data_IF_371053756618
#
_entry.id   IF_371053756618
#
_cell.length_a   1.000
_cell.length_b   1.000
_cell.length_c   1.000
_cell.angle_alpha   90.00
_cell.angle_beta   90.00
_cell.angle_gamma   90.00
#
_symmetry.space_group_name_H-M   'P 1'
#
loop_
_entity.id
_entity.type
_entity.pdbx_description
1 polymer ?
#
# COMPACT_ATOMS: atom_id res chain seq x y z
N UNK A 1 6.73 23.14 15.18
CA UNK A 1 5.75 21.88 14.86
C UNK A 1 6.05 21.41 13.44
N UNK A 2 6.52 20.26 13.34
CA UNK A 2 6.82 19.18 12.45
C UNK A 2 5.49 18.46 12.17
N UNK A 3 5.00 18.82 10.84
CA UNK A 3 3.89 18.07 9.75
C UNK A 3 4.92 16.85 9.76
N UNK A 4 4.21 15.99 9.85
CA UNK A 4 4.17 14.30 9.95
C UNK A 4 3.71 14.08 8.57
N UNK A 5 3.54 13.91 7.69
CA UNK A 5 2.93 13.57 6.51
C UNK A 5 2.69 11.84 6.79
N UNK A 6 1.33 11.06 7.07
CA UNK A 6 1.16 10.04 6.89
C UNK A 6 1.72 8.88 6.08
N UNK A 7 3.14 8.66 6.54
CA UNK A 7 4.25 8.56 5.68
C UNK A 7 4.08 7.64 4.08
N UNK A 8 4.90 8.01 3.75
CA UNK A 8 5.34 7.85 2.04
C UNK A 8 5.44 5.92 2.10
N UNK A 9 5.14 5.72 3.06
CA UNK A 9 5.74 3.67 3.04
C UNK A 9 4.82 3.21 4.26
N UNK A 10 4.08 2.30 3.37
CA UNK A 10 2.86 1.45 4.10
C UNK A 10 3.14 0.73 5.72
N UNK A 11 2.45 0.73 6.40
CA UNK A 11 2.45 0.50 7.54
C UNK A 11 2.03 -0.53 8.16
N UNK A 12 2.16 -1.90 8.43
CA UNK A 12 1.24 -2.58 9.19
C UNK A 12 1.18 -3.23 10.25
N UNK A 13 0.36 -3.20 10.90
CA UNK A 13 0.13 -3.93 12.60
C UNK A 13 0.55 -5.56 12.67
N UNK A 14 1.49 -5.18 13.44
CA UNK A 14 1.70 -7.03 13.78
C UNK A 14 1.56 -7.06 14.96
N UNK A 15 0.66 -8.32 15.33
CA UNK A 15 0.50 -8.93 16.65
C UNK A 15 1.69 -10.03 17.34
N UNK A 16 2.56 -9.90 18.02
CA UNK A 16 3.52 -11.09 18.90
C UNK A 16 2.54 -12.07 19.31
N UNK A 17 3.31 -13.00 19.67
CA UNK A 17 3.10 -14.19 20.53
C UNK A 17 3.01 -14.07 21.69
N UNK A 18 3.43 -13.17 22.49
CA UNK A 18 3.15 -12.83 23.61
C UNK A 18 2.16 -11.49 23.91
N UNK A 19 1.03 -11.51 22.78
CA UNK A 19 0.26 -10.45 22.89
C UNK A 19 0.16 -9.01 22.35
N UNK A 20 2.11 -8.42 22.44
CA UNK A 20 1.79 -6.98 21.81
C UNK A 20 1.91 -6.88 20.47
N UNK A 21 1.07 -5.53 20.44
CA UNK A 21 0.83 -5.21 18.89
C UNK A 21 1.52 -4.09 18.22
N UNK A 22 2.66 -4.43 17.84
CA UNK A 22 3.75 -3.27 17.07
C UNK A 22 3.48 -3.07 15.44
N UNK A 23 3.50 -1.48 15.34
CA UNK A 23 3.19 -1.51 14.09
C UNK A 23 5.10 -1.08 13.40
N UNK A 24 4.92 -2.10 12.42
CA UNK A 24 5.56 -2.40 11.27
C UNK A 24 6.17 -1.49 9.84
N UNK A 25 6.85 -0.34 9.84
CA UNK A 25 6.91 0.34 8.74
C UNK A 25 7.57 -0.14 7.63
N UNK A 26 7.35 -0.27 6.26
CA UNK A 26 7.93 -0.33 5.22
C UNK A 26 9.08 0.49 4.91
N UNK A 27 9.87 -0.38 3.97
CA UNK A 27 11.05 0.15 3.74
C UNK A 27 11.44 0.36 2.45
N UNK A 28 11.33 1.02 1.18
CA UNK A 28 11.41 0.85 -0.28
C UNK A 28 13.06 0.49 -0.02
N UNK A 29 13.28 -0.92 -0.68
CA UNK A 29 14.64 -1.35 -0.99
C UNK A 29 14.12 -2.16 -2.52
N UNK A 30 15.45 -2.86 -2.81
CA UNK A 30 15.60 -3.21 -4.80
C UNK A 30 14.80 -4.33 -4.13
N UNK A 31 13.63 -4.31 -5.51
CA UNK A 31 12.69 -5.33 -5.57
C UNK A 31 11.61 -5.09 -4.95
N UNK A 32 10.83 -4.09 -4.21
CA UNK A 32 9.71 -3.53 -3.68
C UNK A 32 9.90 -2.82 -1.97
N UNK A 33 8.80 -2.62 -1.25
CA UNK A 33 8.71 -2.67 -0.26
C UNK A 33 8.93 -3.54 0.56
N UNK A 34 9.44 -3.84 1.87
CA UNK A 34 10.44 -4.66 2.57
C UNK A 34 10.77 -4.60 3.96
N UNK A 35 10.43 -5.15 5.05
CA UNK A 35 11.35 -4.67 6.62
C UNK A 35 10.74 -5.86 7.27
N UNK A 36 11.29 -6.18 8.76
CA UNK A 36 11.69 -7.02 9.46
C UNK A 36 10.93 -6.59 10.77
N UNK A 37 10.16 -7.69 11.10
CA UNK A 37 10.28 -7.29 12.92
C UNK A 37 10.94 -7.49 13.74
N UNK A 38 11.62 -6.44 14.58
CA UNK A 38 12.73 -7.11 15.42
C UNK A 38 12.19 -7.42 16.52
N UNK A 39 10.88 -7.87 16.96
CA UNK A 39 10.40 -8.90 18.22
C UNK A 39 10.64 -10.19 17.90
N UNK A 40 10.29 -10.57 16.65
CA UNK A 40 10.06 -11.77 15.98
C UNK A 40 10.66 -12.17 14.94
N UNK A 41 11.47 -11.09 14.08
CA UNK A 41 12.44 -11.64 12.87
C UNK A 41 11.42 -11.89 11.73
N UNK A 42 10.12 -11.88 11.79
CA UNK A 42 9.08 -12.36 10.21
C UNK A 42 9.00 -10.91 9.51
N UNK A 43 9.38 -11.18 8.25
CA UNK A 43 9.79 -10.57 7.04
C UNK A 43 8.35 -9.82 6.32
N UNK A 44 8.06 -8.75 6.35
CA UNK A 44 6.82 -8.48 5.80
C UNK A 44 7.37 -8.07 4.37
N UNK A 45 6.49 -8.75 3.44
CA UNK A 45 6.94 -7.63 1.83
C UNK A 45 5.46 -7.49 1.25
N UNK A 46 5.51 -6.06 0.81
CA UNK A 46 4.38 -5.62 -0.08
C UNK A 46 4.66 -5.96 -1.25
N UNK A 47 3.57 -7.04 -1.27
CA UNK A 47 3.53 -7.47 -3.64
C UNK A 47 2.81 -6.50 -3.43
N UNK A 48 2.84 -5.50 -4.54
CA UNK A 48 2.12 -4.64 -5.50
C UNK A 48 1.19 -5.72 -6.36
N UNK A 49 -0.47 -6.03 -5.97
CA UNK A 49 -1.08 -6.65 -6.75
C UNK A 49 -0.44 -6.36 -7.90
N UNK A 50 -1.14 -7.61 -9.14
CA UNK A 50 -0.73 -7.70 -10.61
C UNK A 50 -2.37 -6.50 -10.94
N UNK A 51 -2.06 -5.43 -11.91
CA UNK A 51 -3.20 -5.07 -12.60
C UNK A 51 -4.21 -6.16 -12.53
N UNK A 52 -5.46 -5.80 -12.71
CA UNK A 52 -6.48 -6.32 -12.91
C UNK A 52 -6.64 -6.59 -14.57
N UNK A 53 -6.58 -8.04 -14.63
CA UNK A 53 -6.96 -8.00 -16.44
C UNK A 53 -8.09 -8.28 -16.73
N UNK A 54 -9.73 -7.72 -15.64
CA UNK A 54 -11.04 -7.24 -16.34
C UNK A 54 -10.83 -6.07 -16.82
N UNK A 55 -11.25 -5.30 -17.38
CA UNK A 55 -11.72 -4.02 -18.08
C UNK A 55 -11.99 -3.84 -17.03
N UNK A 56 -11.88 -2.61 -16.49
CA UNK A 56 -12.95 -1.70 -15.90
C UNK A 56 -13.77 -0.22 -16.30
N UNK A 57 -15.01 0.07 -16.48
CA UNK A 57 -15.72 0.95 -17.42
C UNK A 57 -16.43 1.82 -16.70
N UNK A 58 -15.99 2.98 -17.04
CA UNK A 58 -16.18 4.55 -16.26
C UNK A 58 -17.97 3.91 -15.43
N UNK A 59 -18.40 3.85 -14.43
CA UNK A 59 -19.81 3.61 -13.86
C UNK A 59 -20.37 5.43 -14.48
N UNK A 60 -21.71 5.46 -15.03
CA UNK A 60 -22.36 6.54 -15.81
C UNK A 60 -22.83 7.22 -13.61
N UNK A 61 -23.18 6.31 -12.57
CA UNK A 61 -23.37 6.62 -11.64
C UNK A 61 -22.44 7.39 -10.41
N UNK A 62 -21.33 7.26 -10.80
CA UNK A 62 -19.82 7.61 -9.87
C UNK A 62 -19.48 8.54 -10.73
N UNK A 63 -18.85 9.73 -9.86
CA UNK A 63 -17.86 10.98 -10.12
C UNK A 63 -16.92 10.63 -10.85
N UNK A 64 -16.41 11.29 -11.86
CA UNK A 64 -15.11 10.46 -12.38
C UNK A 64 -13.82 10.96 -11.17
N UNK A 65 -13.57 9.98 -10.45
CA UNK A 65 -12.55 9.96 -9.58
C UNK A 65 -10.98 9.09 -10.21
N UNK A 66 -10.08 9.71 -9.91
CA UNK A 66 -9.23 9.98 -10.55
C UNK A 66 -8.15 8.70 -10.35
N UNK A 67 -7.57 7.60 -11.61
CA UNK A 67 -7.02 6.49 -11.17
C UNK A 67 -7.81 5.43 -11.07
N UNK A 68 -9.05 5.44 -10.99
CA UNK A 68 -10.32 4.37 -10.64
C UNK A 68 -10.78 3.85 -12.31
N UNK A 69 -10.13 4.42 -13.21
CA UNK A 69 -10.73 3.83 -14.56
C UNK A 69 -8.90 3.34 -15.65
N UNK A 70 -8.87 2.39 -16.41
CA UNK A 70 -7.93 1.81 -17.24
C UNK A 70 -7.66 2.78 -18.46
N UNK A 71 -8.64 3.25 -18.66
CA UNK A 71 -8.95 4.24 -19.84
C UNK A 71 -8.23 5.68 -19.13
N UNK A 72 -7.16 5.97 -19.36
CA UNK A 72 -6.66 7.14 -19.58
C UNK A 72 -6.97 8.50 -20.34
N UNK A 73 -8.62 9.46 -19.67
CA UNK A 73 -8.45 10.20 -20.59
C UNK A 73 -7.58 11.10 -19.82
N UNK A 74 -7.01 11.05 -20.39
CA UNK A 74 -5.75 12.45 -19.57
C UNK A 74 -4.71 13.15 -21.73
N UNK A 75 -5.66 12.86 -22.48
CA UNK A 75 -5.58 14.02 -23.26
C UNK A 75 -7.17 14.84 -24.23
N UNK A 76 -7.13 16.28 -23.99
CA UNK A 76 -8.12 17.27 -24.83
C UNK A 76 -7.33 17.89 -25.46
#
# INVERSE_FOLDING_TARGET
MRTVYVADYPAIQHRHDNGDVVTVRLKRRKGGFRTTCEGCKTEFVYRKPAPSTMPHFKSPLLPPIKGNWDSGDDDH
#
